data_IF_861312977444
#
_entry.id   IF_861312977444
#
_cell.length_a   1.000
_cell.length_b   1.000
_cell.length_c   1.000
_cell.angle_alpha   90.00
_cell.angle_beta   90.00
_cell.angle_gamma   90.00
#
_symmetry.space_group_name_H-M   'P 1'
#
loop_
_entity.id
_entity.type
_entity.pdbx_description
1 polymer ?
#
# COMPACT_ATOMS: atom_id res chain seq x y z
N UNK A 1 48.29 0.79 -22.38
CA UNK A 1 46.79 2.03 -22.22
C UNK A 1 45.77 0.85 -21.77
N UNK A 2 45.49 0.53 -21.14
CA UNK A 2 44.76 -0.11 -20.53
C UNK A 2 43.09 -0.42 -20.79
N UNK A 3 42.68 -1.43 -21.23
CA UNK A 3 40.89 -1.49 -21.00
C UNK A 3 39.66 -0.63 -21.91
N UNK A 4 39.28 -1.64 -22.72
CA UNK A 4 37.96 -1.33 -23.44
C UNK A 4 37.03 -2.46 -23.39
N UNK A 5 37.34 -3.44 -23.13
CA UNK A 5 36.31 -4.83 -23.16
C UNK A 5 35.80 -5.30 -22.04
N UNK A 6 35.62 -4.45 -20.85
CA UNK A 6 34.46 -4.13 -19.56
C UNK A 6 32.92 -3.44 -20.17
N UNK A 7 32.89 -2.65 -20.60
CA UNK A 7 31.79 -1.55 -20.95
C UNK A 7 30.35 -1.83 -21.18
N UNK A 8 30.53 -3.72 -21.93
CA UNK A 8 28.88 -4.05 -22.59
C UNK A 8 28.02 -5.12 -21.49
N UNK A 9 28.47 -5.42 -20.66
CA UNK A 9 27.86 -6.58 -19.32
C UNK A 9 27.41 -5.62 -18.23
N UNK A 10 28.19 -4.66 -17.87
CA UNK A 10 27.61 -3.89 -16.37
C UNK A 10 26.17 -3.35 -16.85
N UNK A 11 25.80 -2.01 -18.13
CA UNK A 11 24.72 -1.57 -18.42
C UNK A 11 23.70 -3.02 -18.63
N UNK A 12 23.56 -3.89 -19.27
CA UNK A 12 22.73 -4.60 -19.29
C UNK A 12 22.39 -5.30 -18.25
N UNK A 13 23.27 -5.58 -17.30
CA UNK A 13 22.95 -6.11 -15.76
C UNK A 13 22.16 -5.04 -15.03
N UNK A 14 22.54 -4.10 -14.50
CA UNK A 14 21.73 -2.67 -14.26
C UNK A 14 20.23 -2.56 -14.91
N UNK A 15 20.09 -2.48 -15.86
CA UNK A 15 18.83 -2.37 -16.90
C UNK A 15 17.88 -3.31 -16.51
N UNK A 16 18.09 -4.76 -15.70
CA UNK A 16 17.31 -5.91 -15.72
C UNK A 16 17.30 -5.94 -13.63
N UNK A 17 17.92 -5.23 -13.55
CA UNK A 17 17.89 -5.19 -11.78
C UNK A 17 16.98 -3.72 -11.53
N UNK A 18 16.91 -2.62 -12.28
CA UNK A 18 16.30 -1.33 -12.27
C UNK A 18 14.70 -1.99 -12.23
N UNK A 19 14.42 -3.22 -13.14
CA UNK A 19 12.77 -3.57 -13.72
C UNK A 19 12.64 -3.85 -11.94
N UNK A 20 13.18 -5.11 -11.28
CA UNK A 20 12.83 -5.79 -10.05
C UNK A 20 12.49 -5.11 -9.14
N UNK A 21 13.56 -4.22 -8.96
CA UNK A 21 13.53 -3.57 -7.40
C UNK A 21 12.48 -1.90 -7.91
N UNK A 22 11.79 -1.77 -9.13
CA UNK A 22 10.76 -1.36 -8.83
C UNK A 22 9.34 -1.89 -8.89
N UNK A 23 9.35 -2.79 -8.97
CA UNK A 23 8.13 -3.42 -8.57
C UNK A 23 8.15 -4.22 -7.38
N UNK A 24 8.96 -4.19 -6.36
CA UNK A 24 8.93 -4.96 -5.37
C UNK A 24 8.76 -3.31 -4.15
N UNK A 25 8.96 -1.70 -4.75
CA UNK A 25 8.47 -0.93 -3.17
C UNK A 25 6.96 -0.60 -2.95
N UNK A 26 6.43 -0.96 -3.91
CA UNK A 26 4.85 -0.56 -3.66
C UNK A 26 4.29 -2.10 -2.60
N UNK A 27 4.67 -2.99 -2.34
CA UNK A 27 3.68 -4.48 -2.02
C UNK A 27 4.27 -3.87 -0.32
N UNK A 28 4.63 -2.83 -0.13
CA UNK A 28 4.88 -2.49 1.80
C UNK A 28 3.59 -1.65 2.24
N UNK A 29 2.89 -2.30 1.54
CA UNK A 29 1.42 -1.42 1.80
C UNK A 29 1.27 -1.80 3.17
N UNK A 30 1.64 -0.58 4.17
CA UNK A 30 1.04 -0.96 5.87
C UNK A 30 -0.22 -1.83 6.16
N UNK A 31 -0.06 -2.78 6.20
CA UNK A 31 -1.17 -3.77 6.72
C UNK A 31 -1.91 -3.41 7.75
N UNK A 32 -1.59 -2.61 8.38
CA UNK A 32 -2.30 -2.32 9.77
C UNK A 32 -2.29 -0.86 10.03
N UNK A 33 -4.10 -0.25 10.62
CA UNK A 33 -4.13 1.21 10.87
C UNK A 33 -4.71 1.42 12.12
N UNK A 34 -4.45 2.58 12.79
CA UNK A 34 -5.25 2.56 13.82
C UNK A 34 -6.83 3.35 13.33
N UNK A 35 -7.89 3.08 14.20
CA UNK A 35 -9.17 3.08 14.08
C UNK A 35 -9.29 4.92 14.31
N UNK A 36 -9.84 5.58 13.88
CA UNK A 36 -10.13 6.90 14.02
C UNK A 36 -10.61 7.25 15.39
N UNK A 37 -11.71 6.72 15.82
CA UNK A 37 -12.40 6.68 16.96
C UNK A 37 -12.11 6.34 18.43
N UNK A 38 -11.30 4.96 18.04
CA UNK A 38 -11.27 4.14 19.47
C UNK A 38 -9.39 4.12 18.72
N UNK A 39 -8.51 4.08 18.28
CA UNK A 39 -7.17 4.58 18.04
C UNK A 39 -6.43 2.70 18.29
N UNK A 40 -7.82 1.38 18.10
CA UNK A 40 -7.31 0.33 18.25
C UNK A 40 -6.54 0.03 16.72
N UNK A 41 -5.29 -0.84 16.67
CA UNK A 41 -5.08 -1.33 15.52
C UNK A 41 -6.00 -2.04 14.81
N UNK A 42 -6.27 -1.96 13.29
CA UNK A 42 -7.08 -2.70 12.68
C UNK A 42 -6.29 -2.97 11.19
N UNK A 43 -6.09 -4.26 10.91
CA UNK A 43 -5.62 -4.78 9.86
C UNK A 43 -6.57 -4.99 8.94
N UNK A 44 -5.89 -4.32 7.73
CA UNK A 44 -6.56 -4.16 6.50
C UNK A 44 -6.62 -6.04 5.69
N UNK A 45 -8.20 -6.86 5.88
CA UNK A 45 -8.23 -7.61 6.10
C UNK A 45 -9.09 -7.38 4.32
N UNK A 46 -8.88 -7.88 3.09
CA UNK A 46 -9.27 -7.77 1.77
C UNK A 46 -9.80 -6.41 0.98
N UNK A 47 -9.95 -6.68 -0.09
CA UNK A 47 -9.57 -5.82 -1.02
C UNK A 47 -10.68 -4.50 -1.59
N UNK A 48 -11.67 -4.35 -0.14
CA UNK A 48 -12.47 -2.90 -0.11
C UNK A 48 -11.79 -1.94 0.90
N UNK A 49 -11.68 -0.72 0.34
CA UNK A 49 -11.19 0.66 1.49
C UNK A 49 -12.59 0.98 2.90
N UNK A 50 -13.63 -0.23 2.76
CA UNK A 50 -15.26 0.63 3.70
C UNK A 50 -14.34 -0.77 4.71
N UNK A 51 -13.99 0.02 5.88
CA UNK A 51 -13.54 -1.00 7.36
C UNK A 51 -14.57 -0.60 8.55
N UNK A 52 -14.87 -1.59 9.02
CA UNK A 52 -15.37 -2.08 9.87
C UNK A 52 -14.42 -2.05 11.67
N UNK A 53 -14.52 -1.01 12.48
CA UNK A 53 -13.75 -0.95 13.34
C UNK A 53 -14.17 -2.77 13.98
N UNK A 54 -13.22 -3.96 14.22
CA UNK A 54 -13.51 -5.01 14.93
C UNK A 54 -13.49 -4.69 16.38
N UNK A 55 -13.31 -3.87 17.14
CA UNK A 55 -13.84 -3.72 18.58
C UNK A 55 -15.62 -3.31 18.65
N UNK A 56 -15.67 -4.36 19.34
CA UNK A 56 -17.39 -4.49 19.89
C UNK A 56 -17.73 -3.43 20.43
N UNK A 57 -17.38 -2.66 21.41
CA UNK A 57 -17.34 -1.29 21.78
C UNK A 57 -17.85 -0.17 20.58
N UNK A 58 -16.87 0.07 19.43
CA UNK A 58 -16.58 0.92 18.82
C UNK A 58 -17.35 0.63 17.42
N UNK A 59 -17.49 -0.52 16.68
CA UNK A 59 -18.09 -0.70 15.70
C UNK A 59 -18.48 0.15 14.59
N UNK A 60 -17.14 1.35 14.28
CA UNK A 60 -17.34 2.35 13.68
C UNK A 60 -16.80 2.20 12.48
N UNK A 61 -17.84 2.63 11.61
CA UNK A 61 -17.28 2.14 9.71
C UNK A 61 -16.52 3.50 9.16
N UNK A 62 -15.35 3.41 8.56
CA UNK A 62 -14.77 4.56 8.26
C UNK A 62 -13.80 3.73 6.57
N UNK A 63 -13.51 4.90 6.17
CA UNK A 63 -12.55 4.54 4.87
C UNK A 63 -10.80 3.98 4.98
N UNK A 64 -10.07 3.25 4.77
CA UNK A 64 -8.88 2.75 5.45
C UNK A 64 -7.96 4.26 4.37
N UNK A 65 -8.70 4.69 3.35
CA UNK A 65 -7.56 5.45 2.65
C UNK A 65 -7.60 6.98 3.13
N UNK A 66 -9.05 7.24 3.38
CA UNK A 66 -8.88 8.47 3.83
C UNK A 66 -9.09 9.09 6.10
N UNK A 67 -9.00 7.83 6.46
CA UNK A 67 -9.00 7.56 7.78
C UNK A 67 -10.38 8.40 8.50
N UNK A 68 -11.64 8.71 7.55
CA UNK A 68 -12.26 9.28 8.22
C UNK A 68 -13.59 8.08 8.18
N UNK A 69 -14.93 8.77 8.59
CA UNK A 69 -15.85 8.20 8.71
C UNK A 69 -16.26 7.84 7.08
N UNK A 70 -17.00 6.80 6.88
CA UNK A 70 -17.58 6.07 5.75
C UNK A 70 -18.51 6.96 5.15
N UNK A 71 -18.36 7.37 3.83
CA UNK A 71 -19.59 8.01 3.12
C UNK A 71 -19.73 7.94 2.16
N UNK A 72 -20.48 8.26 1.53
CA UNK A 72 -20.78 7.93 0.07
C UNK A 72 -19.49 8.52 -1.50
N UNK A 73 -18.73 9.54 -0.86
CA UNK A 73 -18.02 9.92 -2.09
C UNK A 73 -17.15 9.23 -1.84
N UNK A 74 -16.38 8.69 -0.44
CA UNK A 74 -15.97 7.02 -0.43
C UNK A 74 -15.70 6.08 -0.91
N UNK A 75 -17.60 5.82 -0.98
CA UNK A 75 -17.82 4.94 -1.92
C UNK A 75 -17.77 4.73 -3.68
N UNK A 76 -17.73 6.14 -3.70
CA UNK A 76 -17.74 6.28 -5.41
C UNK A 76 -16.24 6.35 -6.06
N UNK A 77 -15.56 7.22 -5.24
CA UNK A 77 -14.30 7.72 -5.18
C UNK A 77 -13.03 6.46 -4.98
N UNK A 78 -13.52 5.58 -4.08
CA UNK A 78 -12.07 4.69 -2.99
C UNK A 78 -12.55 3.28 -3.09
N UNK A 79 -13.73 2.78 -3.60
CA UNK A 79 -14.42 1.53 -3.16
C UNK A 79 -13.23 0.11 -3.13
N UNK A 80 -12.68 0.48 -4.32
CA UNK A 80 -12.14 -1.04 -4.29
C UNK A 80 -10.54 -0.64 -4.59
N UNK A 81 -9.83 0.80 -4.87
CA UNK A 81 -8.14 0.80 -4.59
C UNK A 81 -7.31 -0.40 -4.20
#
# INVERSE_FOLDING_TARGET
WIDMHGATSLCFHAAMKARWEDASKETIKRTTKPCPKCHVPVEKDGGCMHMKCPQSQCKFEWCWKCSLEWNRTCMGDHWFD
#
